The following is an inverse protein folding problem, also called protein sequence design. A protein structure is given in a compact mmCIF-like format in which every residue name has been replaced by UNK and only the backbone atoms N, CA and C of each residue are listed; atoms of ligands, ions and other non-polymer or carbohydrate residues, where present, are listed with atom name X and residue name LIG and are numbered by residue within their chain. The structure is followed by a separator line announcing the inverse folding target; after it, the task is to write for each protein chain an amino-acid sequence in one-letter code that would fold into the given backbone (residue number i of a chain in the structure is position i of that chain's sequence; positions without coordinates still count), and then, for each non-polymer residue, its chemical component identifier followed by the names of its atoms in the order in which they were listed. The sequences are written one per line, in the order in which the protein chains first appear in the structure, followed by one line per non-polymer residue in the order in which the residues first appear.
data_IF_482336571040
#
_entry.id   IF_482336571040
#
_cell.length_a   1.000
_cell.length_b   1.000
_cell.length_c   1.000
_cell.angle_alpha   90.00
_cell.angle_beta   90.00
_cell.angle_gamma   90.00
#
_symmetry.space_group_name_H-M   'P 1'
#
loop_
_entity.id
_entity.type
_entity.pdbx_description
1 polymer ?
#
# COMPACT_ATOMS: atom_id res chain seq x y z
N UNK A 1 -9.40 11.59 1.64
CA UNK A 1 -9.84 10.27 0.75
C UNK A 1 -9.09 10.54 -0.63
N UNK A 2 -8.42 9.77 -1.37
CA UNK A 2 -7.74 9.60 -2.82
C UNK A 2 -8.82 9.08 -3.48
N UNK A 3 -8.86 9.58 -5.09
CA UNK A 3 -9.64 8.27 -5.83
C UNK A 3 -8.95 7.15 -5.79
N UNK A 4 -9.43 6.01 -5.95
CA UNK A 4 -8.83 4.77 -6.07
C UNK A 4 -8.81 3.90 -7.78
N UNK A 5 -7.73 3.40 -8.20
CA UNK A 5 -8.19 2.49 -9.45
C UNK A 5 -8.78 1.00 -9.12
N UNK A 6 -10.30 1.22 -8.71
CA UNK A 6 -10.69 -0.50 -8.24
C UNK A 6 -11.76 -0.71 -9.61
N UNK A 7 -11.27 -1.34 -10.54
CA UNK A 7 -12.36 -1.31 -11.68
C UNK A 7 -12.56 -0.45 -12.60
N UNK A 8 -14.00 -0.77 -13.21
CA UNK A 8 -14.50 -0.07 -14.20
C UNK A 8 -16.07 -0.22 -13.47
N UNK A 9 -15.82 0.19 -12.38
CA UNK A 9 -17.28 0.39 -11.85
C UNK A 9 -17.96 2.32 -11.80
N UNK A 10 -19.02 1.91 -12.00
CA UNK A 10 -19.99 3.22 -12.20
C UNK A 10 -19.80 3.99 -10.54
N UNK A 11 -19.36 3.48 -9.74
CA UNK A 11 -19.51 4.20 -8.39
C UNK A 11 -17.88 5.29 -8.59
N UNK A 12 -17.56 5.85 -8.02
CA UNK A 12 -16.00 6.07 -7.01
C UNK A 12 -15.59 5.04 -5.91
N UNK A 13 -14.73 4.45 -6.20
CA UNK A 13 -13.69 4.03 -5.18
C UNK A 13 -12.76 5.10 -4.63
N UNK A 14 -11.86 4.60 -3.38
CA UNK A 14 -11.42 5.89 -2.57
C UNK A 14 -10.51 4.83 -1.77
N UNK A 15 -9.25 5.26 -1.91
CA UNK A 15 -8.61 4.78 -1.08
C UNK A 15 -8.61 6.09 0.51
N UNK A 16 -7.38 5.93 1.52
CA UNK A 16 -7.32 6.74 2.68
C UNK A 16 -6.31 7.31 3.24
N UNK A 17 -6.00 8.61 3.35
CA UNK A 17 -5.02 8.84 4.29
C UNK A 17 -5.29 9.26 5.43
N UNK A 18 -5.13 8.89 6.67
CA UNK A 18 -5.37 9.16 7.93
C UNK A 18 -4.95 10.02 8.76
N UNK A 19 -4.84 11.34 8.91
CA UNK A 19 -3.20 11.89 9.99
C UNK A 19 -4.25 12.24 11.26
N UNK A 20 -3.49 12.38 12.23
CA UNK A 20 -3.62 12.57 13.80
C UNK A 20 -3.22 14.01 13.95
N UNK A 21 -1.97 14.63 13.63
CA UNK A 21 -1.14 15.67 13.36
C UNK A 21 0.01 15.51 13.97
N UNK A 22 0.13 13.82 14.31
CA UNK A 22 1.63 13.50 14.86
C UNK A 22 2.02 12.76 13.61
N UNK A 23 1.36 11.18 13.16
CA UNK A 23 1.93 10.58 12.55
C UNK A 23 0.42 10.40 11.22
N UNK A 24 1.02 9.68 9.73
CA UNK A 24 -0.27 9.81 8.65
C UNK A 24 0.01 8.54 7.84
N UNK A 25 -1.13 7.80 8.44
CA UNK A 25 -1.39 6.70 7.68
C UNK A 25 -1.84 6.16 6.34
N UNK A 26 -1.14 6.12 5.64
CA UNK A 26 -1.73 5.64 3.56
C UNK A 26 -2.24 3.99 3.80
N UNK A 27 -4.03 4.10 3.78
CA UNK A 27 -4.44 2.63 3.19
C UNK A 27 -4.68 2.58 1.95
N UNK A 28 -3.58 1.83 1.32
CA UNK A 28 -4.12 1.61 -0.16
C UNK A 28 -4.89 0.55 -0.30
N UNK A 29 -6.14 -0.15 0.15
CA UNK A 29 -6.93 -1.40 -0.03
C UNK A 29 -7.41 -1.01 -1.03
N UNK A 30 -7.81 -2.03 -2.15
CA UNK A 30 -8.62 -1.79 -3.10
C UNK A 30 -8.48 -0.65 -4.14
N UNK A 31 -7.25 -0.85 -4.17
CA UNK A 31 -6.59 0.04 -5.80
C UNK A 31 -5.71 -1.02 -6.60
N UNK A 32 -5.19 -0.61 -7.75
CA UNK A 32 -4.28 -0.83 -8.39
C UNK A 32 -3.38 -0.09 -8.53
N UNK A 33 -2.41 0.10 -9.32
CA UNK A 33 -0.98 1.16 -8.87
C UNK A 33 -1.08 2.49 -9.10
N UNK A 34 -1.45 3.69 -8.59
CA UNK A 34 -1.22 4.79 -8.65
C UNK A 34 -1.18 5.44 -9.79
N UNK A 35 -1.83 6.57 -9.72
CA UNK A 35 -2.22 7.58 -10.86
C UNK A 35 -1.26 8.48 -10.74
N UNK A 36 -1.02 9.32 -11.65
CA UNK A 36 -0.37 10.74 -11.36
C UNK A 36 -0.84 11.71 -10.66
N UNK A 37 -2.43 11.96 -10.63
CA UNK A 37 -2.92 12.52 -9.80
C UNK A 37 -3.57 11.99 -8.15
N UNK A 38 -3.17 10.62 -7.91
CA UNK A 38 -2.49 10.59 -6.50
C UNK A 38 -1.68 10.79 -5.80
N UNK A 39 -0.61 10.30 -6.79
CA UNK A 39 0.92 11.39 -6.52
C UNK A 39 0.53 12.89 -6.18
N UNK A 40 0.00 13.36 -7.23
CA UNK A 40 0.11 14.74 -6.93
C UNK A 40 -0.96 15.09 -5.87
N UNK A 41 -1.83 14.47 -5.51
CA UNK A 41 -2.70 14.81 -4.19
C UNK A 41 -1.33 14.54 -2.73
N UNK A 42 -1.25 13.67 -2.51
CA UNK A 42 0.07 12.97 -1.75
C UNK A 42 0.70 14.62 -1.52
N UNK A 43 1.54 14.76 -2.94
CA UNK A 43 2.52 15.88 -2.78
C UNK A 43 1.82 17.42 -2.09
N UNK A 44 0.77 17.38 -2.46
CA UNK A 44 -0.02 18.67 -2.20
C UNK A 44 -0.46 19.03 -0.79
N UNK A 45 -0.68 17.87 -0.29
CA UNK A 45 -0.78 16.93 1.32
C UNK A 45 0.02 17.97 2.05
N UNK A 46 1.87 17.96 1.87
CA UNK A 46 2.88 17.94 1.84
C UNK A 46 2.90 16.92 4.02
N UNK A 47 2.21 15.90 3.64
CA UNK A 47 2.41 14.92 5.03
C UNK A 47 3.60 14.19 4.74
N UNK A 48 4.05 13.48 5.63
CA UNK A 48 4.94 12.64 5.44
C UNK A 48 4.56 11.26 6.18
N UNK A 49 4.29 10.25 5.66
CA UNK A 49 3.91 8.83 5.81
C UNK A 49 4.72 8.27 6.71
N UNK A 50 4.02 7.91 7.74
CA UNK A 50 4.79 7.30 8.81
C UNK A 50 4.38 5.68 8.67
N UNK A 51 3.18 5.27 8.29
CA UNK A 51 2.91 3.85 8.15
C UNK A 51 2.01 3.89 6.28
N UNK A 52 2.33 2.72 5.51
CA UNK A 52 1.60 2.51 4.47
C UNK A 52 1.49 1.09 4.54
N UNK A 53 0.02 0.94 4.58
CA UNK A 53 -0.42 -0.60 4.51
C UNK A 53 -0.83 -0.69 3.08
N UNK A 54 0.61 -1.27 2.11
CA UNK A 54 0.02 -2.05 1.02
C UNK A 54 -0.81 -3.07 0.55
N UNK A 55 -1.86 -2.80 -0.34
CA UNK A 55 -2.84 -3.87 -0.98
C UNK A 55 -2.10 -4.92 -1.76
N UNK A 56 -1.83 -5.91 -1.56
CA UNK A 56 -1.05 -7.10 -1.73
C UNK A 56 -1.85 -8.41 -2.00
N UNK A 57 -2.99 -7.98 -2.81
CA UNK A 57 -4.07 -9.05 -2.89
C UNK A 57 -3.88 -10.16 -4.02
N UNK A 58 -2.73 -9.51 -5.13
CA UNK A 58 -2.35 -10.45 -6.00
C UNK A 58 -0.91 -11.42 -5.66
N UNK A 59 -0.59 -11.08 -4.83
CA UNK A 59 0.74 -11.95 -4.16
C UNK A 59 1.64 -11.22 -5.21
N UNK A 60 2.42 -12.49 -5.51
CA UNK A 60 3.20 -12.64 -6.77
C UNK A 60 2.63 -12.75 -8.03
N UNK A 61 1.13 -12.79 -8.42
CA UNK A 61 0.06 -13.22 -9.72
C UNK A 61 0.41 -11.59 -10.26
N UNK A 62 -0.02 -12.20 -11.58
CA UNK A 62 -0.47 -11.07 -12.45
C UNK A 62 -1.80 -10.63 -11.93
N UNK A 63 -1.72 -8.83 -11.95
CA UNK A 63 -2.95 -8.63 -11.76
C UNK A 63 -3.23 -7.45 -12.78
N UNK A 64 -4.43 -7.06 -12.36
CA UNK A 64 -5.48 -5.88 -13.31
C UNK A 64 -5.25 -4.91 -12.68
N UNK A 65 -6.59 -3.83 -12.97
CA UNK A 65 -6.22 -2.51 -12.35
C UNK A 65 -7.01 -2.29 -11.00
N UNK A 66 -7.50 -3.24 -10.59
CA UNK A 66 -8.45 -3.91 -9.39
C UNK A 66 -7.50 -3.59 -8.04
N UNK A 67 -6.34 -4.18 -7.83
CA UNK A 67 -5.37 -4.29 -6.84
C UNK A 67 -4.11 -4.28 -7.60
N UNK A 68 -3.03 -4.11 -6.74
CA UNK A 68 -1.64 -4.20 -6.75
C UNK A 68 -0.88 -5.67 -6.23
N UNK A 69 0.12 -5.98 -6.94
CA UNK A 69 1.21 -7.46 -6.32
C UNK A 69 2.16 -6.73 -6.46
N UNK A 70 3.19 -7.79 -5.58
CA UNK A 70 4.36 -7.71 -4.98
C UNK A 70 5.25 -6.75 -6.02
N UNK A 71 5.17 -6.80 -6.72
CA UNK A 71 6.17 -5.81 -7.71
C UNK A 71 5.59 -4.81 -7.98
N UNK A 72 4.46 -4.48 -8.13
CA UNK A 72 3.85 -3.11 -7.66
C UNK A 72 3.91 -2.54 -6.91
N UNK A 73 3.67 -3.39 -5.53
CA UNK A 73 3.98 -2.42 -3.85
C UNK A 73 5.60 -2.28 -4.00
N UNK A 74 6.56 -2.84 -4.55
CA UNK A 74 7.60 -2.47 -4.34
C UNK A 74 8.19 -1.03 -5.26
N UNK A 75 7.86 -0.79 -6.36
CA UNK A 75 7.40 0.03 -7.71
C UNK A 75 7.04 1.19 -6.78
N UNK A 76 5.37 1.29 -5.88
CA UNK A 76 5.27 2.30 -5.48
C UNK A 76 5.62 2.98 -4.20
N UNK A 77 6.63 1.87 -3.22
CA UNK A 77 7.67 2.44 -2.08
C UNK A 77 9.03 3.06 -2.81
N UNK A 78 9.16 2.79 -3.79
CA UNK A 78 10.22 3.86 -4.47
C UNK A 78 10.01 4.61 -5.01
N UNK A 79 8.39 4.69 -5.49
CA UNK A 79 8.08 5.95 -6.33
C UNK A 79 7.51 6.98 -4.90
N UNK A 80 7.16 6.62 -3.72
CA UNK A 80 6.66 7.50 -2.75
C UNK A 80 8.15 7.73 -2.24
N UNK A 81 9.50 6.96 -2.36
CA UNK A 81 10.78 7.51 -1.84
C UNK A 81 11.54 8.95 -2.36
N UNK A 82 11.05 8.50 -3.76
CA UNK A 82 11.89 9.80 -4.59
C UNK A 82 10.79 10.82 -4.68
N UNK A 83 9.74 11.04 -4.43
CA UNK A 83 8.65 12.05 -4.36
C UNK A 83 8.92 12.72 -2.76
N UNK A 84 9.66 11.97 -1.68
CA UNK A 84 9.95 12.55 -0.54
C UNK A 84 8.75 12.26 0.38
N UNK A 85 7.94 11.65 -0.02
CA UNK A 85 6.37 11.40 0.46
C UNK A 85 6.59 10.44 1.98
N UNK A 86 7.54 9.89 1.87
CA UNK A 86 8.02 8.79 3.34
C UNK A 86 9.35 9.32 3.66
N UNK A 87 10.23 8.66 4.57
CA UNK A 87 11.43 8.61 5.51
C UNK A 87 11.71 7.46 5.81
N UNK A 88 13.11 7.58 6.23
CA UNK A 88 13.91 5.71 6.86
C UNK A 88 12.87 5.08 7.89
N UNK A 89 12.30 5.84 8.70
CA UNK A 89 11.16 5.40 9.59
C UNK A 89 10.07 5.14 9.27
N UNK A 90 9.73 5.10 7.79
CA UNK A 90 8.46 4.73 7.48
C UNK A 90 8.24 3.63 7.62
N UNK A 91 6.73 2.84 8.02
CA UNK A 91 6.90 1.61 7.88
C UNK A 91 5.85 1.10 6.91
N UNK A 92 6.44 -0.20 6.09
CA UNK A 92 5.53 -0.50 5.29
C UNK A 92 4.79 -1.92 5.60
N UNK A 93 3.61 -2.19 5.18
CA UNK A 93 2.54 -3.52 5.95
C UNK A 93 2.23 -4.17 4.49
N UNK A 94 2.27 -5.11 4.10
CA UNK A 94 1.86 -6.08 3.22
C UNK A 94 0.48 -6.39 3.76
N UNK A 95 -0.74 -6.52 3.44
CA UNK A 95 -1.88 -6.56 3.82
C UNK A 95 -2.78 -6.70 2.84
N UNK A 96 -4.29 -7.19 2.87
CA UNK A 96 -5.38 -7.24 2.20
C UNK A 96 -5.09 -8.58 1.14
N UNK A 97 -4.89 -9.50 1.69
CA UNK A 97 -4.08 -10.88 0.56
C UNK A 97 -5.56 -11.40 0.63
N UNK A 98 -5.84 -12.18 -0.83
CA UNK A 98 -6.09 -12.89 -1.36
C UNK A 98 -5.85 -14.43 -1.06
N UNK A 99 -6.85 -15.42 -0.76
CA UNK A 99 -6.74 -16.61 -0.96
C UNK A 99 -6.28 -17.46 -2.31
N UNK A 100 -6.41 -16.19 -3.45
CA UNK A 100 -6.23 -16.80 -4.81
C UNK A 100 -4.68 -16.05 -5.32
N UNK A 101 -3.82 -15.49 -4.22
CA UNK A 101 -2.48 -15.15 -4.41
C UNK A 101 -1.33 -16.67 -4.60
N UNK A 102 -2.07 -17.20 -3.82
CA UNK A 102 -2.06 -18.99 -3.91
C UNK A 102 -0.05 -18.91 -2.94
N UNK A 103 0.37 -17.97 -2.12
CA UNK A 103 1.43 -17.85 -1.57
C UNK A 103 0.37 -18.36 0.21
N UNK A 104 1.46 -19.04 0.94
CA UNK A 104 1.45 -19.28 2.38
C UNK A 104 1.53 -18.23 3.28
N UNK A 105 1.12 -17.42 4.37
CA UNK A 105 1.63 -16.85 5.11
C UNK A 105 3.06 -16.79 5.22
N UNK A 106 3.53 -17.93 5.84
CA UNK A 106 5.22 -17.98 5.92
C UNK A 106 6.16 -17.61 4.50
N UNK A 107 5.63 -17.86 3.33
CA UNK A 107 6.15 -17.51 2.16
C UNK A 107 5.97 -16.18 1.74
N UNK A 108 4.63 -15.55 1.75
CA UNK A 108 5.06 -14.19 1.98
C UNK A 108 5.71 -13.30 3.09
N UNK A 109 6.04 -13.93 4.19
CA UNK A 109 6.35 -13.16 5.41
C UNK A 109 7.96 -13.18 4.78
N UNK A 110 8.22 -14.69 4.47
CA UNK A 110 10.30 -15.04 4.14
C UNK A 110 10.48 -13.97 2.78
N UNK A 111 8.99 -13.33 1.72
CA UNK A 111 9.40 -12.45 0.80
C UNK A 111 9.57 -11.03 1.62
N UNK A 112 8.41 -10.99 2.17
CA UNK A 112 8.23 -9.36 2.68
C UNK A 112 9.71 -9.13 3.42
N UNK A 113 9.79 -10.23 4.46
CA UNK A 113 11.11 -9.85 5.58
C UNK A 113 12.57 -9.76 4.45
N UNK A 114 12.47 -9.68 3.75
CA UNK A 114 14.31 -9.17 2.31
C UNK A 114 13.85 -7.88 2.05
N UNK A 115 12.91 -7.13 1.91
CA UNK A 115 12.73 -5.63 1.73
C UNK A 115 12.27 -4.76 3.01
N UNK A 116 12.37 -5.18 4.51
CA UNK A 116 11.96 -4.62 5.36
C UNK A 116 10.43 -4.26 5.15
N UNK A 117 9.34 -5.23 4.92
CA UNK A 117 7.80 -4.99 4.65
C UNK A 117 7.81 -5.45 5.87
N UNK A 118 6.51 -5.52 6.58
CA UNK A 118 6.19 -6.41 7.52
C UNK A 118 4.54 -6.84 6.67
N UNK A 119 4.65 -8.42 7.09
CA UNK A 119 3.11 -9.40 6.75
C UNK A 119 2.46 -9.05 7.53
N UNK A 120 0.86 -8.86 7.65
CA UNK A 120 0.08 -8.68 8.47
C UNK A 120 -0.34 -10.02 8.50
N UNK A 121 -1.21 -9.83 9.81
CA UNK A 121 -2.18 -10.99 10.18
C UNK A 121 -2.98 -10.15 11.28
N UNK A 122 -4.04 -11.33 11.16
CA UNK A 122 -5.34 -10.50 12.19
C UNK A 122 -4.74 -11.02 14.07
N UNK A 123 -5.13 -9.11 14.32
CA UNK A 123 -4.83 -8.86 15.50
C UNK A 123 -3.27 -8.29 15.67
N UNK A 124 -2.51 -8.12 13.96
CA UNK A 124 -1.48 -7.15 14.27
C UNK A 124 -1.52 -5.79 14.75
N UNK A 125 -0.65 -5.35 15.75
CA UNK A 125 -0.96 -4.28 15.84
C UNK A 125 0.77 -3.47 15.68
N UNK A 126 0.89 -2.08 15.64
CA UNK A 126 1.54 -1.35 14.93
C UNK A 126 1.94 -0.26 15.66
N UNK A 127 2.80 0.09 16.93
CA UNK A 127 3.13 1.32 17.91
C UNK A 127 4.11 2.35 16.79
N UNK A 128 3.98 3.31 16.87
CA UNK A 128 4.71 4.47 16.14
C UNK A 128 4.95 5.65 17.26
#
# INVERSE_FOLDING_TARGET
PLPAQHGNFSEDCFIFVIDDGKDAFLSTHDTGYFTSEMFEYLEKSHLLLSIVSLDCTSQTNETGNSHMNWEENLKLIAELKERKLVTDKTIYVANHFSHNGGLSYAEMAALSQKHEIITSYDGLEILT
#
